data_IF_141987155544
#
_entry.id   IF_141987155544
#
_cell.length_a   1.000
_cell.length_b   1.000
_cell.length_c   1.000
_cell.angle_alpha   90.00
_cell.angle_beta   90.00
_cell.angle_gamma   90.00
#
_symmetry.space_group_name_H-M   'P 1'
#
loop_
_entity.id
_entity.type
_entity.pdbx_description
1 polymer ?
#
# COMPACT_ATOMS: atom_id res chain seq x y z
N UNK A 1 1.84 -19.47 7.62
CA UNK A 1 0.88 -19.36 6.81
C UNK A 1 1.40 -18.26 5.79
N UNK A 2 1.23 -18.35 4.51
CA UNK A 2 1.26 -17.64 3.44
C UNK A 2 -0.03 -16.58 2.86
N UNK A 3 -0.02 -15.49 3.55
CA UNK A 3 -1.23 -14.57 3.19
C UNK A 3 -0.57 -12.82 2.50
N UNK A 4 -1.35 -12.97 1.41
CA UNK A 4 -1.49 -11.50 0.61
C UNK A 4 -2.32 -10.80 0.52
N UNK A 5 -2.23 -9.17 0.77
CA UNK A 5 -3.65 -8.64 0.04
C UNK A 5 -3.25 -8.55 -0.84
N UNK A 6 -4.04 -8.85 -2.10
CA UNK A 6 -4.15 -8.08 -3.58
C UNK A 6 -5.04 -6.90 -4.05
N UNK A 7 -4.46 -6.21 -4.41
CA UNK A 7 -4.86 -5.11 -5.09
C UNK A 7 -5.15 -4.86 -6.29
N UNK A 8 -6.21 -5.44 -6.93
CA UNK A 8 -6.74 -5.37 -8.05
C UNK A 8 -7.31 -3.99 -8.75
N UNK A 9 -6.43 -3.44 -9.95
CA UNK A 9 -6.97 -2.30 -10.25
C UNK A 9 -7.57 -3.04 -11.68
N UNK A 10 -8.97 -1.78 -11.37
CA UNK A 10 -9.45 -1.86 -13.10
C UNK A 10 -9.38 -0.58 -13.79
N UNK A 11 -8.93 -1.22 -15.35
CA UNK A 11 -9.13 -0.09 -16.57
C UNK A 11 -9.72 1.55 -16.16
N UNK A 12 -11.04 1.40 -15.57
CA UNK A 12 -11.92 2.00 -14.75
C UNK A 12 -11.59 3.02 -13.61
N UNK A 13 -9.77 2.86 -13.16
CA UNK A 13 -9.64 3.22 -12.42
C UNK A 13 -10.18 3.06 -10.73
N UNK A 14 -10.92 1.85 -10.52
CA UNK A 14 -11.29 1.27 -9.55
C UNK A 14 -10.52 0.15 -8.92
N UNK A 15 -10.54 0.48 -8.15
CA UNK A 15 -9.42 -0.34 -7.28
C UNK A 15 -10.20 -1.33 -6.24
N UNK A 16 -9.69 -2.98 -5.97
CA UNK A 16 -10.61 -3.79 -5.28
C UNK A 16 -9.40 -4.41 -4.31
N UNK A 17 -9.73 -5.00 -3.23
CA UNK A 17 -8.92 -5.36 -2.50
C UNK A 17 -9.47 -6.64 -1.84
N UNK A 18 -8.59 -7.96 -2.12
CA UNK A 18 -9.35 -9.49 -1.95
C UNK A 18 -7.90 -9.85 -0.92
N UNK A 19 -8.29 -10.52 0.36
CA UNK A 19 -7.23 -11.25 1.30
C UNK A 19 -7.32 -12.75 0.40
N UNK A 20 -6.12 -13.32 0.23
CA UNK A 20 -5.85 -14.42 -0.11
C UNK A 20 -4.92 -14.98 1.06
N UNK A 21 -5.47 -16.57 1.38
CA UNK A 21 -4.65 -17.47 2.25
C UNK A 21 -4.13 -18.42 1.49
N UNK A 22 -3.22 -18.86 2.02
CA UNK A 22 -2.41 -20.22 1.39
C UNK A 22 -2.77 -21.00 0.30
N UNK A 23 -3.74 -22.11 0.28
CA UNK A 23 -4.22 -22.33 -1.14
C UNK A 23 -4.03 -21.84 -2.50
N UNK A 24 -4.94 -20.26 -1.90
CA UNK A 24 -4.79 -19.54 -3.34
C UNK A 24 -3.52 -18.43 -3.39
N UNK A 25 -2.90 -18.55 -2.44
CA UNK A 25 -1.25 -17.31 -2.03
C UNK A 25 -0.05 -18.57 -2.69
N UNK A 26 -0.09 -19.52 -2.67
CA UNK A 26 0.79 -20.44 -3.46
C UNK A 26 1.33 -20.11 -5.02
N UNK A 27 0.45 -20.29 -5.83
CA UNK A 27 0.24 -19.87 -7.16
C UNK A 27 1.60 -18.38 -7.77
N UNK A 28 0.79 -17.48 -6.56
CA UNK A 28 2.16 -16.11 -6.64
C UNK A 28 3.55 -16.07 -6.38
N UNK A 29 3.87 -17.11 -5.18
CA UNK A 29 5.45 -17.32 -4.68
C UNK A 29 6.17 -17.97 -6.23
N UNK A 30 7.23 -17.10 -6.17
CA UNK A 30 7.96 -17.37 -7.01
C UNK A 30 7.81 -16.71 -8.75
N UNK A 31 6.93 -15.57 -8.74
CA UNK A 31 6.19 -14.78 -9.41
C UNK A 31 7.55 -13.73 -9.83
N UNK A 32 7.90 -13.50 -11.07
CA UNK A 32 8.37 -12.01 -11.00
C UNK A 32 7.32 -11.25 -11.44
N UNK A 33 7.74 -9.77 -11.14
CA UNK A 33 6.71 -8.57 -11.21
C UNK A 33 7.19 -8.06 -12.91
N UNK A 34 6.14 -8.02 -13.72
CA UNK A 34 5.82 -8.01 -15.00
C UNK A 34 5.20 -9.17 -15.54
N UNK A 35 5.23 -10.62 -14.93
CA UNK A 35 4.09 -11.72 -15.16
C UNK A 35 2.82 -11.32 -15.14
N UNK A 36 2.07 -12.56 -16.13
CA UNK A 36 0.94 -12.51 -16.25
C UNK A 36 0.29 -13.25 -15.62
N UNK A 37 -0.93 -13.79 -14.86
CA UNK A 37 -1.27 -15.00 -13.96
C UNK A 37 -3.04 -14.82 -14.39
N UNK A 38 -3.25 -15.74 -14.28
CA UNK A 38 -4.51 -16.21 -14.58
C UNK A 38 -5.67 -16.11 -13.82
N UNK A 39 -6.89 -15.68 -13.85
CA UNK A 39 -8.01 -15.13 -12.22
C UNK A 39 -8.28 -16.36 -11.67
N UNK A 40 -8.20 -17.40 -12.32
CA UNK A 40 -8.80 -18.87 -12.18
C UNK A 40 -8.00 -19.27 -11.08
N UNK A 41 -6.75 -19.12 -10.73
CA UNK A 41 -5.51 -19.55 -9.75
C UNK A 41 -6.40 -18.81 -8.55
N UNK A 42 -7.32 -17.78 -8.19
CA UNK A 42 -7.62 -17.43 -7.18
C UNK A 42 -9.06 -16.37 -7.05
N UNK A 43 -9.73 -17.48 -7.41
CA UNK A 43 -11.56 -17.37 -8.09
C UNK A 43 -12.05 -16.26 -8.98
N UNK A 44 -11.42 -16.10 -9.37
CA UNK A 44 -11.68 -14.49 -10.77
C UNK A 44 -11.41 -15.41 -11.94
N UNK A 45 -12.63 -16.03 -12.30
CA UNK A 45 -12.34 -16.94 -13.41
C UNK A 45 -13.28 -15.67 -14.73
N UNK A 46 -11.83 -15.91 -16.00
CA UNK A 46 -11.96 -15.15 -16.98
C UNK A 46 -11.42 -14.00 -17.03
N UNK A 47 -10.67 -13.63 -16.09
CA UNK A 47 -9.68 -12.47 -16.01
C UNK A 47 -8.43 -13.04 -16.21
N UNK A 48 -7.66 -12.35 -17.13
CA UNK A 48 -5.96 -12.11 -16.87
C UNK A 48 -5.21 -11.29 -16.17
N UNK A 49 -4.20 -11.39 -15.17
CA UNK A 49 -3.72 -9.88 -14.28
C UNK A 49 -1.97 -9.93 -14.59
N UNK A 50 -1.91 -8.75 -14.51
CA UNK A 50 -0.27 -8.71 -14.84
C UNK A 50 0.11 -8.32 -13.28
N UNK A 51 1.20 -8.82 -12.49
CA UNK A 51 1.75 -8.32 -11.55
C UNK A 51 3.09 -7.11 -11.90
N UNK A 52 2.71 -6.09 -10.81
CA UNK A 52 3.20 -4.46 -10.96
C UNK A 52 3.67 -4.38 -10.25
N UNK A 53 3.77 -4.86 -8.76
CA UNK A 53 4.71 -4.55 -8.21
C UNK A 53 3.66 -5.31 -6.84
N UNK A 54 4.61 -4.81 -5.44
CA UNK A 54 3.73 -4.72 -4.28
C UNK A 54 4.49 -4.33 -3.35
N UNK A 55 4.02 -4.51 -2.10
CA UNK A 55 4.97 -4.61 -0.74
C UNK A 55 5.15 -5.60 -0.18
N UNK A 56 6.67 -5.43 0.81
CA UNK A 56 7.23 -6.32 1.57
C UNK A 56 6.28 -5.63 3.38
N UNK A 57 6.71 -6.87 4.47
CA UNK A 57 5.93 -6.52 5.46
C UNK A 57 6.92 -5.69 6.30
N UNK A 58 8.06 -4.97 6.06
CA UNK A 58 8.32 -3.76 6.30
C UNK A 58 8.07 -2.59 5.75
N UNK A 59 7.37 -2.84 4.92
CA UNK A 59 6.73 -1.48 3.95
C UNK A 59 7.68 -1.48 2.83
N UNK A 60 8.89 -2.26 2.91
CA UNK A 60 9.67 -1.65 1.71
C UNK A 60 8.97 -1.99 0.32
N UNK A 61 8.90 -1.31 -0.74
CA UNK A 61 8.45 -1.29 -2.33
C UNK A 61 9.15 -2.28 -2.89
N UNK A 62 8.36 -2.99 -3.81
CA UNK A 62 9.04 -4.11 -4.80
C UNK A 62 9.64 -3.37 -6.02
N UNK A 63 10.89 -3.60 -6.43
CA UNK A 63 11.20 -3.05 -7.49
C UNK A 63 11.88 -4.19 -8.75
N UNK A 64 11.71 -4.20 -10.01
CA UNK A 64 12.11 -4.51 -10.56
C UNK A 64 13.48 -4.65 -10.74
N UNK A 65 14.00 -5.96 -12.06
CA UNK A 65 15.63 -6.27 -12.03
C UNK A 65 16.75 -6.05 -10.94
N UNK A 66 15.59 -6.37 -9.85
CA UNK A 66 16.80 -6.51 -8.19
C UNK A 66 16.99 -7.90 -7.60
N UNK A 67 17.79 -8.98 -7.85
CA UNK A 67 17.95 -9.95 -7.77
C UNK A 67 18.23 -10.17 -6.07
N UNK A 68 16.98 -11.05 -5.55
CA UNK A 68 17.14 -11.10 -4.07
C UNK A 68 16.14 -10.78 -3.10
N UNK A 69 16.20 -11.38 -2.10
CA UNK A 69 15.21 -10.90 -1.14
C UNK A 69 14.81 -9.16 -0.70
N UNK A 70 16.07 -8.27 -0.52
CA UNK A 70 16.49 -6.89 -0.13
C UNK A 70 18.00 -6.49 -0.68
N UNK A 71 17.71 -5.41 -1.44
CA UNK A 71 19.03 -4.81 -1.51
C UNK A 71 18.57 -3.28 -1.35
N UNK A 72 20.37 -3.02 -0.79
CA UNK A 72 20.39 -1.47 -0.57
C UNK A 72 20.71 -0.83 -1.67
N UNK A 73 20.77 -0.04 -2.42
CA UNK A 73 20.75 0.43 -3.14
C UNK A 73 20.95 1.80 -3.26
N UNK A 74 22.00 3.00 -4.31
CA UNK A 74 22.07 3.95 -4.35
C UNK A 74 20.88 4.31 -5.13
N UNK A 75 19.67 5.17 -4.96
CA UNK A 75 18.97 5.65 -6.14
C UNK A 75 18.75 6.98 -5.96
N UNK A 76 18.44 7.40 -7.28
CA UNK A 76 18.15 9.35 -7.30
C UNK A 76 16.85 9.71 -7.45
N UNK A 77 15.97 8.86 -7.75
CA UNK A 77 14.51 9.24 -8.28
C UNK A 77 14.20 7.47 -8.37
N UNK A 78 12.47 7.43 -8.26
CA UNK A 78 11.33 6.44 -8.90
C UNK A 78 11.40 5.16 -7.39
N UNK A 79 11.03 3.96 -7.81
CA UNK A 79 10.20 3.30 -6.54
C UNK A 79 11.42 3.32 -5.34
N UNK A 80 10.92 3.40 -4.22
CA UNK A 80 11.38 3.63 -3.03
C UNK A 80 12.20 5.20 -2.57
N UNK A 81 12.19 5.70 -3.67
CA UNK A 81 12.64 7.52 -3.31
C UNK A 81 12.16 8.29 -4.61
N UNK A 82 11.02 8.86 -3.84
CA UNK A 82 10.41 10.11 -4.58
C UNK A 82 11.36 11.24 -4.90
N UNK A 83 12.11 11.49 -4.86
CA UNK A 83 14.00 12.08 -5.05
C UNK A 83 13.38 13.30 -4.25
N UNK A 84 15.12 14.31 -4.10
CA UNK A 84 15.29 15.21 -3.27
C UNK A 84 15.10 16.31 -5.04
N UNK A 85 16.25 17.41 -4.21
CA UNK A 85 16.60 18.13 -5.33
C UNK A 85 18.09 17.80 -6.27
N UNK A 86 17.76 17.70 -8.03
CA UNK A 86 18.56 17.79 -8.71
C UNK A 86 20.04 16.84 -8.09
N UNK A 87 20.11 16.10 -8.95
CA UNK A 87 21.60 15.18 -8.01
C UNK A 87 21.64 15.01 -6.71
N UNK A 88 20.32 14.77 -6.17
CA UNK A 88 20.79 14.06 -4.76
C UNK A 88 20.53 12.13 -4.91
N UNK A 89 21.21 11.55 -4.25
CA UNK A 89 21.49 10.30 -4.65
C UNK A 89 20.98 9.71 -2.63
N UNK A 90 20.29 9.11 -2.84
CA UNK A 90 20.35 8.21 -1.42
C UNK A 90 20.19 6.77 -1.22
N UNK A 91 20.79 6.34 -0.26
CA UNK A 91 21.01 4.46 -0.27
C UNK A 91 19.77 4.08 0.44
N UNK A 92 19.08 3.70 0.02
CA UNK A 92 18.02 2.83 0.07
C UNK A 92 17.81 1.65 -0.09
N UNK A 93 17.00 0.69 1.15
CA UNK A 93 16.18 -0.63 1.05
C UNK A 93 15.33 -0.84 0.29
N UNK A 94 15.53 -1.71 -0.72
CA UNK A 94 14.31 -2.04 -1.72
C UNK A 94 13.86 -3.44 -1.75
N UNK A 95 13.21 -3.99 -2.09
CA UNK A 95 12.78 -5.57 -2.31
C UNK A 95 13.04 -5.89 -3.66
N UNK A 96 13.06 -7.34 -3.74
CA UNK A 96 13.64 -7.58 -5.22
C UNK A 96 11.76 -7.75 -5.98
N UNK A 97 12.50 -8.18 -6.75
CA UNK A 97 11.22 -8.61 -8.23
C UNK A 97 10.51 -10.12 -7.75
N UNK A 98 10.84 -10.66 -7.24
CA UNK A 98 10.54 -12.15 -7.38
C UNK A 98 9.67 -12.24 -5.54
N UNK A 99 7.80 -12.62 -5.93
CA UNK A 99 7.53 -12.70 -4.75
C UNK A 99 7.93 -13.89 -4.17
N UNK A 100 7.82 -13.54 -3.02
CA UNK A 100 8.21 -14.64 -1.33
C UNK A 100 7.44 -14.13 -0.66
N UNK A 101 7.09 -15.43 0.82
CA UNK A 101 6.19 -15.53 1.74
C UNK A 101 6.03 -14.22 2.49
N UNK A 102 6.96 -13.38 2.34
CA UNK A 102 7.00 -12.13 3.93
C UNK A 102 6.45 -11.36 3.23
N UNK A 103 6.15 -11.16 1.47
CA UNK A 103 5.31 -10.00 1.16
C UNK A 103 3.74 -9.99 1.91
N UNK A 104 3.95 -8.67 1.73
CA UNK A 104 2.23 -8.29 2.93
C UNK A 104 1.16 -8.13 1.61
N UNK A 105 1.50 -7.18 0.66
CA UNK A 105 0.63 -6.71 -0.78
C UNK A 105 0.97 -7.10 -2.09
N UNK A 106 0.35 -7.31 -3.08
CA UNK A 106 0.65 -7.47 -4.27
C UNK A 106 -0.50 -6.85 -5.40
N UNK A 107 0.25 -6.06 -6.44
CA UNK A 107 -0.68 -4.68 -6.78
C UNK A 107 -0.65 -6.08 -8.27
N UNK A 108 -2.01 -5.68 -8.65
CA UNK A 108 -2.32 -6.62 -10.12
C UNK A 108 -3.26 -5.26 -10.73
N UNK A 109 -2.52 -5.57 -12.53
CA UNK A 109 -3.44 -4.89 -12.97
C UNK A 109 -4.30 -5.45 -14.43
N UNK A 110 -5.93 -5.03 -14.70
CA UNK A 110 -6.33 -6.03 -15.14
C UNK A 110 -5.48 -5.90 -17.29
N UNK A 111 -5.58 -7.33 -17.47
CA UNK A 111 -5.10 -7.02 -18.90
C UNK A 111 -6.07 -7.67 -20.07
N UNK A 112 -6.83 -8.89 -19.31
CA UNK A 112 -7.85 -9.20 -20.04
C UNK A 112 -8.88 -8.98 -19.60
N UNK A 113 -10.15 -8.71 -19.75
CA UNK A 113 -11.61 -8.52 -19.19
C UNK A 113 -12.30 -9.53 -19.30
N UNK A 114 -13.04 -10.14 -18.14
CA UNK A 114 -13.66 -11.67 -18.62
C UNK A 114 -15.10 -10.96 -18.54
N UNK A 115 -16.11 -11.94 -18.58
CA UNK A 115 -17.48 -11.55 -18.55
C UNK A 115 -18.55 -11.38 -18.00
N UNK A 116 -17.87 -11.66 -16.85
CA UNK A 116 -18.40 -10.72 -15.23
C UNK A 116 -17.88 -9.69 -14.77
N UNK A 117 -18.82 -8.35 -14.41
CA UNK A 117 -17.87 -7.54 -13.94
C UNK A 117 -17.18 -7.63 -12.21
N UNK A 118 -15.91 -7.13 -12.63
CA UNK A 118 -14.82 -7.16 -10.78
C UNK A 118 -15.97 -6.89 -9.98
N UNK A 119 -16.18 -6.33 -9.92
CA UNK A 119 -17.06 -5.81 -8.69
C UNK A 119 -18.24 -7.44 -8.26
N UNK A 120 -18.69 -8.08 -8.75
CA UNK A 120 -19.53 -8.87 -8.57
C UNK A 120 -18.51 -10.22 -8.55
N UNK A 121 -17.36 -10.31 -9.47
CA UNK A 121 -16.69 -11.58 -9.37
C UNK A 121 -15.85 -11.30 -7.77
N UNK A 122 -15.47 -10.22 -7.11
CA UNK A 122 -15.28 -9.67 -6.01
C UNK A 122 -15.95 -10.40 -4.88
N UNK A 123 -17.34 -10.28 -4.68
CA UNK A 123 -18.44 -10.21 -3.93
C UNK A 123 -18.71 -8.93 -2.90
N UNK A 124 -18.25 -7.82 -3.98
CA UNK A 124 -18.65 -6.79 -3.27
C UNK A 124 -19.49 -5.66 -3.66
N UNK A 125 -20.68 -5.94 -3.00
CA UNK A 125 -21.59 -4.86 -3.26
C UNK A 125 -20.74 -3.62 -2.55
N UNK A 126 -20.45 -2.63 -2.43
CA UNK A 126 -19.56 -1.68 -1.55
C UNK A 126 -19.59 -1.74 -0.12
N UNK A 127 -18.64 -1.91 0.43
CA UNK A 127 -18.71 -1.02 1.87
C UNK A 127 -18.15 0.33 1.22
N UNK A 128 -19.23 1.42 1.64
CA UNK A 128 -18.86 2.87 1.50
C UNK A 128 -17.95 3.41 1.81
N UNK A 129 -17.05 4.13 1.61
CA UNK A 129 -15.17 4.21 2.31
C UNK A 129 -16.03 4.58 4.01
N UNK A 130 -15.26 4.16 4.76
CA UNK A 130 -15.01 4.57 6.24
C UNK A 130 -14.27 5.84 5.68
N UNK A 131 -14.19 7.13 5.64
CA UNK A 131 -13.89 8.75 6.00
C UNK A 131 -13.66 8.22 7.91
N UNK A 132 -12.02 8.38 7.73
CA UNK A 132 -11.43 8.67 8.97
C UNK A 132 -10.58 9.91 8.29
N UNK A 133 -11.06 11.01 7.96
CA UNK A 133 -10.22 12.11 7.93
C UNK A 133 -10.98 13.70 8.38
N UNK A 134 -10.71 14.00 9.41
CA UNK A 134 -10.56 15.38 9.79
C UNK A 134 -9.91 14.96 11.21
N UNK A 135 -8.92 16.27 11.24
CA UNK A 135 -8.94 17.80 11.29
C UNK A 135 -7.37 18.06 10.77
N UNK A 136 -7.52 18.89 9.76
CA UNK A 136 -6.52 20.26 9.27
C UNK A 136 -7.19 21.13 9.30
N UNK A 137 -7.50 22.25 10.38
CA UNK A 137 -7.88 23.50 9.67
C UNK A 137 -6.77 24.67 10.34
N UNK A 138 -5.94 24.92 9.52
CA UNK A 138 -4.93 26.09 9.89
C UNK A 138 -6.04 27.21 9.44
N UNK A 139 -5.89 27.92 10.90
CA UNK A 139 -6.66 29.25 11.17
C UNK A 139 -5.08 30.20 11.75
N UNK A 140 -4.63 30.95 11.00
CA UNK A 140 -4.03 32.61 11.44
C UNK A 140 -4.96 33.68 11.29
N UNK A 141 -5.31 33.70 12.76
CA UNK A 141 -4.89 35.17 13.06
C UNK A 141 -4.97 35.72 14.52
N UNK A 142 -4.52 36.83 14.89
CA UNK A 142 -4.25 37.50 15.89
C UNK A 142 -5.46 37.96 16.73
N UNK A 143 -5.12 37.92 18.22
CA UNK A 143 -5.53 39.79 19.27
C UNK A 143 -6.41 39.21 20.42
N UNK A 144 -5.95 39.25 21.32
CA UNK A 144 -6.41 39.57 22.59
C UNK A 144 -7.17 38.81 23.17
N UNK A 145 -7.46 38.50 24.78
CA UNK A 145 -7.44 39.41 25.74
C UNK A 145 -8.07 39.24 26.74
N UNK A 146 -7.82 38.89 28.06
CA UNK A 146 -8.71 38.49 29.35
C UNK A 146 -9.47 37.26 29.26
N UNK A 147 -9.95 36.72 30.18
CA UNK A 147 -9.85 37.08 32.12
C UNK A 147 -9.95 35.66 32.50
N UNK A 148 -10.07 35.85 33.90
CA UNK A 148 -9.53 35.41 34.97
C UNK A 148 -11.18 34.43 35.07
N UNK A 149 -11.07 33.83 36.07
CA UNK A 149 -11.08 33.79 37.72
C UNK A 149 -10.38 32.68 37.98
N UNK A 150 -9.15 32.70 39.22
CA UNK A 150 -9.87 33.54 40.90
C UNK A 150 -10.51 32.21 41.26
N UNK A 151 -10.48 31.70 42.71
CA UNK A 151 -9.37 31.54 43.72
C UNK A 151 -9.71 30.17 44.01
N UNK A 152 -8.86 29.22 44.71
CA UNK A 152 -8.79 28.84 45.65
C UNK A 152 -7.02 28.20 46.36
N UNK A 153 -5.98 28.59 46.92
CA UNK A 153 -5.81 28.13 48.06
C UNK A 153 -5.42 26.77 48.90
N UNK A 154 -4.05 26.78 48.63
CA UNK A 154 -2.86 26.24 50.17
C UNK A 154 -1.41 26.29 49.37
N UNK A 155 -0.48 27.73 49.89
CA UNK A 155 -0.23 27.30 50.79
C UNK A 155 1.24 26.28 50.71
N UNK A 156 2.69 26.97 50.55
CA UNK A 156 3.78 26.51 50.95
C UNK A 156 4.55 25.51 50.58
N UNK A 157 5.74 25.77 49.74
CA UNK A 157 7.21 25.18 49.61
C UNK A 157 7.52 25.48 48.42
N UNK A 158 8.77 26.28 48.36
CA UNK A 158 10.29 26.01 48.73
C UNK A 158 10.49 25.49 47.33
N UNK A 159 11.46 25.85 46.27
CA UNK A 159 12.73 26.21 46.90
C UNK A 159 13.17 27.64 45.47
#
# INVERSE_FOLDING_TARGET
>A
MVSFKLCISDQSGKTYQKEVKDSLARPFVGLNIGETIKGESFDINGYEFQITGGSDYCGFPMRRGILGLRKKLVTYGGVGFRGGAKGIKRRKTVCGHKIHERISQINLKVVKQGNKKLAEALGMEKPEPKEEGNEVKEHKTEDKKQEKPAKEQKEEKKE
#
